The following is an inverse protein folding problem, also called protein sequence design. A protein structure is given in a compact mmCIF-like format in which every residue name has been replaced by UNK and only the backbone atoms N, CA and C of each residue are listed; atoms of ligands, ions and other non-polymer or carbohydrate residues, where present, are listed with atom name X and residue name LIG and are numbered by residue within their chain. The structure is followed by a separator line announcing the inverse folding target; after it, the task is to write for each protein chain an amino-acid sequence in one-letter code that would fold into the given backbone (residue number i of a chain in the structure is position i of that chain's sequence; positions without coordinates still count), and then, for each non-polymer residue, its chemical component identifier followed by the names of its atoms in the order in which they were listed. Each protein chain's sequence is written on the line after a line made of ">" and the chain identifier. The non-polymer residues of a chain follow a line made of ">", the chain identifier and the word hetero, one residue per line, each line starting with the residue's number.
data_IF_030410871187
#
_entry.id   IF_030410871187
#
_cell.length_a   1.000
_cell.length_b   1.000
_cell.length_c   1.000
_cell.angle_alpha   90.00
_cell.angle_beta   90.00
_cell.angle_gamma   90.00
#
_symmetry.space_group_name_H-M   'P 1'
#
loop_
_entity.id
_entity.type
_entity.pdbx_description
1 polymer ?
#
# COMPACT_ATOMS: atom_id res chain seq x y z
N UNK A 1 -10.02 22.54 -5.00
CA UNK A 1 -9.93 23.31 -4.02
C UNK A 1 -11.26 23.94 -2.90
N UNK A 2 -12.52 23.17 -3.21
CA UNK A 2 -13.87 23.43 -3.11
C UNK A 2 -14.65 22.49 -2.29
N UNK A 3 -13.56 21.30 -1.28
CA UNK A 3 -13.94 19.97 -0.99
C UNK A 3 -14.33 20.26 0.62
N UNK A 4 -14.21 21.50 1.06
CA UNK A 4 -14.16 21.72 2.38
C UNK A 4 -13.60 20.80 3.66
N UNK A 5 -12.84 19.95 3.36
CA UNK A 5 -12.38 18.55 3.80
C UNK A 5 -11.53 19.29 5.77
N UNK A 6 -12.53 18.94 6.85
CA UNK A 6 -11.85 19.18 7.88
C UNK A 6 -10.64 18.53 8.55
N UNK A 7 -10.99 16.89 8.20
CA UNK A 7 -10.15 15.82 8.95
C UNK A 7 -10.39 14.93 7.50
N UNK A 8 -9.29 14.11 8.68
CA UNK A 8 -9.26 12.48 7.56
C UNK A 8 -7.94 12.29 6.97
N UNK A 9 -8.00 11.08 6.77
CA UNK A 9 -6.52 10.44 6.02
C UNK A 9 -6.08 11.42 4.90
N UNK A 10 -6.76 11.36 3.98
CA UNK A 10 -6.54 11.90 2.74
C UNK A 10 -6.15 13.29 3.32
N UNK A 11 -6.78 14.15 3.75
CA UNK A 11 -6.42 16.08 4.12
C UNK A 11 -5.01 15.71 4.64
N UNK A 12 -5.08 14.78 5.58
CA UNK A 12 -3.15 14.79 6.50
C UNK A 12 -1.92 14.29 5.39
N UNK A 13 -2.59 13.38 4.76
CA UNK A 13 -1.30 13.32 3.29
C UNK A 13 -1.14 14.13 2.71
N UNK A 14 -2.38 15.09 2.12
CA UNK A 14 -2.13 16.52 0.82
C UNK A 14 -1.20 17.89 2.39
N UNK A 15 -1.62 17.77 3.44
CA UNK A 15 -0.72 18.77 4.38
C UNK A 15 0.41 18.66 4.10
N UNK A 16 0.78 17.32 4.63
CA UNK A 16 2.47 16.86 5.18
C UNK A 16 2.75 16.35 3.45
N UNK A 17 2.11 16.72 2.32
CA UNK A 17 3.01 16.14 1.04
C UNK A 17 3.02 14.81 1.11
N UNK A 18 2.56 14.37 1.38
CA UNK A 18 2.87 12.82 1.25
C UNK A 18 1.85 12.24 -0.25
N UNK A 19 2.98 11.57 -0.76
CA UNK A 19 2.08 11.30 -2.62
C UNK A 19 0.98 10.36 -2.36
N UNK A 20 0.23 10.39 -2.97
CA UNK A 20 -0.78 9.28 -3.16
C UNK A 20 -1.28 8.88 -4.40
N UNK A 21 -1.07 7.67 -4.44
CA UNK A 21 -2.28 6.98 -5.54
C UNK A 21 -3.39 6.65 -6.00
N UNK A 22 -4.21 6.57 -6.83
CA UNK A 22 -5.61 6.32 -6.14
C UNK A 22 -5.12 5.70 -7.87
N UNK A 23 -5.56 4.18 -7.66
CA UNK A 23 -6.07 3.44 -9.10
C UNK A 23 -7.10 3.48 -9.58
N UNK A 24 -7.60 3.52 -10.13
CA UNK A 24 -9.42 3.63 -10.74
C UNK A 24 -9.55 1.40 -10.96
N UNK A 25 -10.48 1.53 -10.72
CA UNK A 25 -11.44 0.27 -10.85
C UNK A 25 -12.76 0.46 -11.23
N UNK A 26 -13.22 -0.79 -11.88
CA UNK A 26 -14.38 -0.75 -12.30
C UNK A 26 -15.60 -0.68 -11.88
N UNK A 27 -15.40 -1.10 -10.65
CA UNK A 27 -16.77 -0.08 -9.59
C UNK A 27 -16.69 1.31 -8.91
N UNK A 28 -15.80 1.71 -8.99
CA UNK A 28 -15.52 3.18 -8.88
C UNK A 28 -16.87 4.09 -9.45
N UNK A 29 -17.80 4.72 -8.58
CA UNK A 29 -18.60 5.67 -8.88
C UNK A 29 -18.23 7.14 -9.13
N UNK A 30 -17.98 7.68 -10.31
CA UNK A 30 -17.81 9.21 -11.15
C UNK A 30 -16.64 9.57 -10.57
N UNK A 31 -15.69 8.92 -10.43
CA UNK A 31 -14.03 8.31 -9.55
C UNK A 31 -13.81 10.37 -9.57
N UNK A 32 -13.09 10.35 -8.39
CA UNK A 32 -12.56 11.50 -8.12
C UNK A 32 -11.83 11.95 -9.10
N UNK A 33 -11.48 13.64 -9.59
CA UNK A 33 -10.57 13.97 -10.91
C UNK A 33 -9.19 13.07 -10.25
N UNK A 34 -8.41 13.33 -9.14
CA UNK A 34 -6.89 12.60 -9.13
C UNK A 34 -6.95 10.61 -8.99
N UNK A 35 -8.16 10.31 -9.52
CA UNK A 35 -7.61 8.54 -9.62
C UNK A 35 -7.59 8.34 -11.18
N UNK A 36 -6.39 7.86 -11.16
CA UNK A 36 -6.11 7.19 -12.72
C UNK A 36 -7.22 6.45 -13.30
N UNK A 37 -7.53 6.34 -14.24
CA UNK A 37 -8.88 5.83 -14.73
C UNK A 37 -8.38 4.43 -16.03
N UNK A 38 -7.36 5.20 -16.37
CA UNK A 38 -6.27 4.35 -17.18
C UNK A 38 -5.68 3.41 -16.25
N UNK A 39 -5.98 1.86 -15.79
CA UNK A 39 -5.24 0.65 -14.91
C UNK A 39 -3.40 0.99 -15.52
N UNK A 40 -3.09 0.97 -16.78
CA UNK A 40 -1.56 1.08 -16.95
C UNK A 40 -0.70 2.82 -16.13
N UNK A 41 -1.48 3.65 -16.35
CA UNK A 41 -1.19 4.46 -16.00
C UNK A 41 -1.16 5.04 -14.41
N UNK A 42 -2.19 3.75 -14.13
CA UNK A 42 -2.24 3.64 -12.15
C UNK A 42 -1.05 2.77 -12.09
N UNK A 43 -1.21 1.58 -13.04
CA UNK A 43 0.29 0.87 -12.24
C UNK A 43 1.42 1.16 -12.21
N UNK A 44 2.06 2.20 -13.20
CA UNK A 44 2.87 2.59 -13.32
C UNK A 44 3.29 4.00 -12.31
N UNK A 45 2.41 4.60 -11.63
CA UNK A 45 2.19 5.48 -10.47
C UNK A 45 2.75 4.59 -9.09
N UNK A 46 2.19 3.50 -9.18
CA UNK A 46 2.31 3.02 -8.17
C UNK A 46 3.62 2.09 -7.77
N UNK A 47 4.17 1.64 -9.21
CA UNK A 47 5.44 1.15 -9.39
C UNK A 47 6.36 2.41 -8.97
N UNK A 48 6.40 3.42 -9.28
CA UNK A 48 7.39 4.06 -9.12
C UNK A 48 7.43 4.71 -7.93
N UNK A 49 6.28 4.77 -6.78
CA UNK A 49 6.14 4.75 -5.26
C UNK A 49 7.08 3.01 -4.45
N UNK A 50 6.72 1.90 -4.78
CA UNK A 50 6.87 0.40 -4.60
C UNK A 50 8.41 0.49 -5.11
N UNK A 51 9.22 1.32 -6.03
CA UNK A 51 10.68 1.58 -5.89
C UNK A 51 11.12 2.32 -5.51
N UNK A 52 10.67 3.58 -4.50
CA UNK A 52 10.81 3.95 -3.20
C UNK A 52 10.84 3.13 -1.85
N UNK A 53 9.93 2.49 -1.93
CA UNK A 53 9.93 1.56 -0.78
C UNK A 53 10.85 0.89 0.03
N UNK A 54 11.10 0.97 1.55
CA UNK A 54 11.93 -0.18 2.24
C UNK A 54 11.46 -0.75 2.62
N UNK A 55 10.15 -0.59 3.08
CA UNK A 55 8.75 -1.32 3.78
C UNK A 55 7.79 -1.40 3.64
N UNK A 56 6.65 -2.09 2.93
CA UNK A 56 5.50 -2.09 2.60
C UNK A 56 4.49 -2.52 3.47
N UNK A 57 3.19 -1.79 3.61
CA UNK A 57 2.48 -2.53 4.96
C UNK A 57 0.70 -2.47 3.82
N UNK A 58 0.45 -3.53 3.69
CA UNK A 58 -1.04 -3.89 2.74
C UNK A 58 -1.95 -3.81 4.40
N UNK A 59 -3.16 -2.94 3.94
CA UNK A 59 -4.18 -2.92 4.65
C UNK A 59 -5.24 -3.51 4.29
N UNK A 60 -5.78 -4.70 4.32
CA UNK A 60 -7.08 -5.49 4.09
C UNK A 60 -7.52 -4.95 2.27
N UNK A 61 -6.89 -4.92 1.62
CA UNK A 61 -7.41 -5.48 0.16
C UNK A 61 -6.20 -6.53 -0.64
N UNK A 62 -6.58 -6.91 -1.59
CA UNK A 62 -6.30 -8.18 -1.91
C UNK A 62 -5.44 -7.63 -3.22
N UNK A 63 -6.71 -6.94 -3.93
CA UNK A 63 -6.02 -6.36 -5.70
C UNK A 63 -5.18 -5.60 -5.32
N UNK A 64 -4.68 -4.06 -4.51
CA UNK A 64 -3.94 -3.47 -4.43
C UNK A 64 -2.45 -3.89 -3.82
N UNK A 65 -2.75 -4.82 -2.84
CA UNK A 65 -1.60 -5.39 -2.33
C UNK A 65 -0.48 -6.50 -3.43
N UNK A 66 -1.95 -7.42 -3.74
CA UNK A 66 -1.01 -8.42 -5.07
C UNK A 66 0.02 -7.40 -5.76
N UNK A 67 -0.86 -6.58 -6.29
CA UNK A 67 -0.50 -5.69 -7.62
C UNK A 67 1.31 -4.88 -7.02
N UNK A 68 0.91 -4.53 -5.81
CA UNK A 68 1.95 -3.52 -4.81
C UNK A 68 3.10 -4.53 -4.99
N UNK A 69 2.94 -5.68 -4.36
CA UNK A 69 3.90 -6.82 -3.93
C UNK A 69 4.43 -7.68 -5.41
N UNK A 70 3.91 -7.28 -6.41
CA UNK A 70 4.36 -7.68 -7.75
C UNK A 70 5.30 -6.44 -8.40
N UNK A 71 5.15 -5.56 -8.11
CA UNK A 71 5.44 -4.07 -8.80
C UNK A 71 6.63 -3.69 -7.76
N UNK A 72 6.90 -4.27 -6.35
CA UNK A 72 7.78 -3.87 -5.36
C UNK A 72 9.51 -4.67 -5.99
N UNK A 73 10.62 -4.10 -5.56
CA UNK A 73 11.57 -5.04 -5.66
C UNK A 73 11.86 -5.58 -4.34
N UNK A 74 12.40 -6.71 -4.30
CA UNK A 74 12.51 -7.35 -2.95
C UNK A 74 13.95 -7.27 -2.75
N UNK A 75 14.56 -6.47 -2.68
CA UNK A 75 16.17 -5.43 -1.97
C UNK A 75 16.24 -4.39 -2.50
N UNK A 76 16.83 -3.54 -1.72
CA UNK A 76 17.39 -2.16 -2.38
C UNK A 76 18.78 -1.94 -1.62
N UNK A 77 19.66 -1.62 -2.56
CA UNK A 77 21.23 -1.15 -2.40
C UNK A 77 21.33 0.55 -1.78
N UNK A 78 21.40 0.61 -0.56
CA UNK A 78 21.43 1.75 0.04
C UNK A 78 23.08 1.46 0.98
N UNK A 79 23.41 2.70 0.54
CA UNK A 79 24.86 3.07 0.85
C UNK A 79 25.77 1.86 0.83
N UNK A 80 25.39 1.00 -0.55
CA UNK A 80 26.33 0.24 -1.16
C UNK A 80 26.01 -1.16 -0.40
N UNK A 81 25.06 -1.17 1.06
CA UNK A 81 24.09 -2.00 1.29
C UNK A 81 22.94 -3.17 0.41
N UNK A 82 23.31 -3.77 0.42
CA UNK A 82 21.57 -5.12 0.33
C UNK A 82 20.97 -4.71 1.33
N UNK A 83 19.60 -4.48 1.06
CA UNK A 83 18.62 -4.44 2.32
C UNK A 83 17.64 -5.07 1.86
N UNK A 84 16.42 -6.26 2.34
CA UNK A 84 15.37 -6.68 1.85
C UNK A 84 14.54 -5.46 2.04
N UNK A 85 13.34 -5.94 1.31
CA UNK A 85 12.41 -4.66 0.94
C UNK A 85 11.25 -5.80 1.99
N UNK A 86 11.14 -5.19 3.22
CA UNK A 86 9.67 -6.08 4.15
C UNK A 86 8.54 -5.73 3.19
N UNK A 87 7.12 -6.70 3.05
CA UNK A 87 6.55 -6.11 2.95
C UNK A 87 5.43 -7.21 4.49
N UNK A 88 4.61 -6.42 4.64
CA UNK A 88 3.69 -6.73 5.74
C UNK A 88 2.29 -6.88 5.19
N UNK A 89 1.48 -8.01 5.46
CA UNK A 89 0.37 -8.34 4.94
C UNK A 89 -0.74 -8.44 6.11
N UNK A 90 -1.89 -7.21 6.27
CA UNK A 90 -2.65 -7.45 7.28
C UNK A 90 -4.15 -7.46 6.64
N UNK A 91 -4.71 -8.58 6.62
CA UNK A 91 -6.35 -8.96 6.52
C UNK A 91 -6.64 -9.90 7.48
N UNK A 92 -7.85 -9.87 7.35
CA UNK A 92 -8.76 -10.88 8.16
C UNK A 92 -8.81 -12.22 7.38
N UNK A 93 -9.19 -12.41 5.97
CA UNK A 93 -9.18 -13.45 4.93
C UNK A 93 -7.92 -13.80 5.09
N UNK A 94 -7.47 -15.48 5.46
CA UNK A 94 -6.34 -15.91 5.32
C UNK A 94 -5.94 -16.02 3.66
N UNK A 95 -7.16 -16.06 3.14
CA UNK A 95 -6.60 -16.29 1.29
C UNK A 95 -6.15 -14.91 0.82
N UNK A 96 -6.78 -13.74 1.39
CA UNK A 96 -5.70 -12.42 1.08
C UNK A 96 -4.38 -12.04 1.68
N UNK A 97 -4.02 -12.50 2.96
CA UNK A 97 -2.59 -12.39 3.04
C UNK A 97 -2.01 -13.49 2.26
N UNK A 98 -2.36 -15.06 2.20
CA UNK A 98 -1.62 -15.84 0.95
C UNK A 98 -1.52 -15.70 -0.13
N UNK A 99 -2.19 -14.78 -0.66
CA UNK A 99 -2.28 -14.10 -2.23
C UNK A 99 -0.91 -13.14 -2.27
N UNK A 100 -0.68 -12.43 -1.14
CA UNK A 100 0.26 -11.37 -1.34
C UNK A 100 2.05 -12.17 -0.73
N UNK A 101 1.52 -13.06 -0.07
CA UNK A 101 2.69 -14.31 0.08
C UNK A 101 3.43 -14.75 -1.16
N UNK A 102 2.08 -15.17 -2.17
CA UNK A 102 2.47 -16.09 -3.39
C UNK A 102 3.32 -14.88 -4.15
N UNK A 103 2.86 -13.68 -4.12
CA UNK A 103 3.13 -13.02 -5.43
C UNK A 103 4.89 -12.31 -5.00
N UNK A 104 4.84 -12.46 -3.43
CA UNK A 104 6.51 -12.16 -3.27
C UNK A 104 7.57 -13.49 -3.37
N UNK A 105 6.84 -14.69 -3.37
CA UNK A 105 7.87 -15.89 -3.49
C UNK A 105 7.82 -15.89 -2.33
N UNK A 106 7.03 -15.95 -1.41
CA UNK A 106 7.95 -15.79 -0.13
C UNK A 106 8.88 -15.27 0.71
N UNK A 107 9.51 -13.91 -0.53
CA UNK A 107 10.74 -13.41 0.08
C UNK A 107 10.49 -12.03 0.91
N UNK A 108 10.91 -11.91 2.03
CA UNK A 108 10.38 -10.60 2.79
C UNK A 108 9.55 -9.94 3.34
N UNK A 109 8.25 -10.88 3.15
CA UNK A 109 6.86 -10.84 3.38
C UNK A 109 6.51 -11.99 4.77
N UNK A 110 5.58 -10.82 5.32
CA UNK A 110 4.88 -11.53 6.57
C UNK A 110 3.39 -10.99 6.60
N UNK A 111 2.69 -12.08 6.93
CA UNK A 111 1.46 -12.34 6.32
C UNK A 111 1.13 -12.46 8.54
N UNK A 112 0.29 -11.47 8.51
CA UNK A 112 -1.07 -11.14 9.54
C UNK A 112 -2.36 -11.02 9.51
N UNK A 113 -3.00 -12.11 9.95
CA UNK A 113 -4.11 -12.55 10.18
C UNK A 113 -4.82 -12.13 11.31
N UNK A 114 -5.57 -11.08 10.99
CA UNK A 114 -6.45 -9.99 11.93
C UNK A 114 -7.12 -8.90 11.07
N UNK A 115 -7.99 -7.80 12.67
CA UNK A 115 -8.41 -6.98 11.78
C UNK A 115 -7.63 -5.88 12.21
N UNK A 116 -7.72 -4.89 10.79
CA UNK A 116 -6.45 -4.25 10.28
C UNK A 116 -7.01 -2.73 11.28
N UNK A 117 -8.04 -2.37 11.78
CA UNK A 117 -8.15 -1.63 12.60
C UNK A 117 -7.87 -1.51 14.03
N UNK A 118 -7.65 -2.82 14.68
CA UNK A 118 -7.12 -3.61 15.33
C UNK A 118 -5.17 -3.23 15.42
N UNK A 119 -4.69 -3.84 14.49
CA UNK A 119 -3.55 -3.68 14.25
C UNK A 119 -3.19 -2.31 14.14
N UNK A 120 -4.03 -1.56 13.29
CA UNK A 120 -3.40 -0.04 13.42
C UNK A 120 -3.81 0.72 14.67
N UNK A 121 -4.23 0.77 15.62
CA UNK A 121 -4.53 0.86 17.13
C UNK A 121 -3.35 0.22 17.59
N UNK A 122 -2.87 -0.70 17.73
CA UNK A 122 -2.21 -1.34 18.25
C UNK A 122 -0.96 -0.69 17.72
N UNK A 123 -0.13 -0.94 16.77
CA UNK A 123 0.92 0.50 15.90
C UNK A 123 0.88 1.29 16.85
N UNK A 124 -0.22 2.25 16.80
CA UNK A 124 -0.06 3.78 17.05
C UNK A 124 -0.04 3.66 18.59
N UNK A 125 -0.35 2.51 19.14
CA UNK A 125 0.04 2.96 20.95
C UNK A 125 1.61 2.28 20.78
N UNK A 126 2.21 1.58 19.91
CA UNK A 126 3.57 1.22 20.24
C UNK A 126 4.21 1.99 19.64
N UNK A 127 4.16 2.75 18.87
CA UNK A 127 4.94 3.95 17.57
C UNK A 127 5.28 4.98 18.56
N UNK A 128 4.22 5.68 19.15
CA UNK A 128 4.15 6.67 20.23
C UNK A 128 4.33 6.35 21.45
#
# INVERSE_FOLDING_TARGET
>A
AEGNVKDGFIKACVEHNIPIVLAGSIRDDGPLPPVYHNVTCGLDAMKEQAQKATVIICLATVLHSVATANLASSYKVVDGNVKPVYVYSIDIAEYAVNQVAAAREYVGVKTIVTNVQDFVVNVQKNVL
#
